data_IF_901424126022
#
_entry.id   IF_901424126022
#
_cell.length_a   1.000
_cell.length_b   1.000
_cell.length_c   1.000
_cell.angle_alpha   90.00
_cell.angle_beta   90.00
_cell.angle_gamma   90.00
#
_symmetry.space_group_name_H-M   'P 1'
#
loop_
_entity.id
_entity.type
_entity.pdbx_description
1 polymer ?
#
# COMPACT_ATOMS: atom_id res chain seq x y z
N UNK A 1 -10.87 -8.39 -15.60
CA UNK A 1 -10.84 -7.18 -16.20
C UNK A 1 -9.65 -7.42 -17.65
N UNK A 2 -9.75 -7.38 -18.33
CA UNK A 2 -8.83 -7.41 -20.03
C UNK A 2 -7.69 -6.34 -19.60
N UNK A 3 -6.39 -6.27 -19.56
CA UNK A 3 -5.40 -5.20 -19.75
C UNK A 3 -4.73 -5.81 -21.17
N UNK A 4 -4.80 -4.40 -21.67
CA UNK A 4 -4.08 -4.46 -23.19
C UNK A 4 -2.93 -4.02 -22.95
N UNK A 5 -1.81 -3.95 -22.00
CA UNK A 5 -0.47 -3.80 -21.88
C UNK A 5 -0.06 -4.02 -20.51
N UNK A 6 -0.61 -4.90 -19.52
CA UNK A 6 -0.03 -5.37 -18.56
C UNK A 6 -0.73 -6.72 -18.43
N UNK A 7 0.57 -7.59 -18.19
CA UNK A 7 0.23 -9.00 -17.69
C UNK A 7 0.84 -10.06 -16.75
N UNK A 8 1.62 -8.96 -16.13
CA UNK A 8 2.32 -9.06 -14.65
C UNK A 8 0.74 -9.27 -13.29
N UNK A 9 -0.28 -8.88 -13.52
CA UNK A 9 -1.22 -8.93 -12.54
C UNK A 9 -2.95 -8.95 -13.46
N UNK A 10 -3.36 -9.48 -12.73
CA UNK A 10 -4.98 -9.92 -12.84
C UNK A 10 -5.81 -8.78 -11.76
N UNK A 11 -7.35 -8.70 -12.15
CA UNK A 11 -8.20 -8.18 -11.42
C UNK A 11 -9.73 -8.93 -11.48
N UNK A 12 -9.83 -10.03 -11.22
CA UNK A 12 -11.31 -10.37 -10.83
C UNK A 12 -12.46 -9.51 -10.47
N UNK A 13 -13.70 -9.55 -10.57
CA UNK A 13 -14.55 -8.76 -10.01
C UNK A 13 -15.45 -9.53 -9.66
N UNK A 14 -16.25 -9.75 -8.42
CA UNK A 14 -17.39 -10.81 -7.83
C UNK A 14 -18.43 -9.73 -7.11
N UNK A 15 -19.76 -10.48 -7.25
CA UNK A 15 -20.48 -9.80 -6.65
C UNK A 15 -20.54 -8.80 -5.41
N UNK A 16 -20.99 -7.98 -5.10
CA UNK A 16 -21.08 -7.02 -3.65
C UNK A 16 -19.66 -6.48 -4.04
N UNK A 17 -19.30 -5.98 -5.00
CA UNK A 17 -18.26 -5.19 -4.80
C UNK A 17 -16.86 -5.76 -4.63
N UNK A 18 -17.25 -7.12 -4.60
CA UNK A 18 -15.61 -7.56 -3.79
C UNK A 18 -15.08 -7.59 -5.30
N UNK A 19 -13.56 -7.45 -5.22
CA UNK A 19 -12.32 -7.62 -6.11
C UNK A 19 -11.09 -8.76 -5.95
N UNK A 20 -10.82 -9.48 -6.43
CA UNK A 20 -9.52 -10.15 -6.23
C UNK A 20 -8.31 -9.35 -7.03
N UNK A 21 -7.38 -9.23 -6.48
CA UNK A 21 -6.19 -9.20 -7.30
C UNK A 21 -5.13 -9.81 -7.34
N UNK A 22 -4.50 -11.08 -8.26
CA UNK A 22 -3.25 -11.42 -8.60
C UNK A 22 -2.05 -10.89 -8.95
N UNK A 23 -1.01 -10.97 -8.13
CA UNK A 23 0.23 -10.31 -8.89
C UNK A 23 1.02 -11.51 -9.23
N UNK A 24 1.92 -11.60 -10.13
CA UNK A 24 2.58 -12.12 -10.79
C UNK A 24 2.02 -14.56 -10.75
N UNK A 25 0.86 -14.18 -10.82
CA UNK A 25 0.08 -15.57 -10.30
C UNK A 25 0.41 -16.11 -9.02
N UNK A 26 0.81 -15.48 -7.82
CA UNK A 26 1.34 -15.70 -6.60
C UNK A 26 0.65 -15.27 -5.33
N UNK A 27 0.86 -13.95 -5.70
CA UNK A 27 0.29 -12.91 -4.63
C UNK A 27 -1.42 -12.57 -5.08
N UNK A 28 -1.65 -12.50 -4.03
CA UNK A 28 -3.40 -12.26 -3.91
C UNK A 28 -4.10 -11.66 -3.00
N UNK A 29 -4.41 -10.31 -3.38
CA UNK A 29 -4.94 -9.59 -2.53
C UNK A 29 -6.92 -9.51 -2.68
N UNK A 30 -7.74 -10.20 -1.79
CA UNK A 30 -8.83 -9.96 -1.79
C UNK A 30 -9.55 -8.82 -1.07
N UNK A 31 -10.29 -7.84 -2.12
CA UNK A 31 -10.48 -6.35 -1.63
C UNK A 31 -12.27 -6.59 -1.08
N UNK A 32 -12.13 -6.13 -0.33
CA UNK A 32 -13.68 -6.11 0.77
C UNK A 32 -14.43 -4.94 0.59
N UNK A 33 -15.17 -4.77 0.48
CA UNK A 33 -16.11 -3.49 0.99
C UNK A 33 -16.08 -3.14 2.43
N UNK A 34 -16.62 -1.87 2.81
CA UNK A 34 -16.29 -1.61 4.17
C UNK A 34 -17.50 -2.44 4.87
N UNK A 35 -16.82 -2.96 6.07
CA UNK A 35 -17.71 -3.37 7.03
C UNK A 35 -18.12 -5.25 6.43
N UNK A 36 -17.67 -5.44 5.01
CA UNK A 36 -18.02 -7.09 5.04
C UNK A 36 -16.63 -7.42 5.55
N UNK A 37 -17.33 -8.88 6.43
CA UNK A 37 -16.31 -9.68 7.06
C UNK A 37 -15.74 -10.93 5.96
N UNK A 38 -14.78 -11.34 5.67
CA UNK A 38 -14.42 -12.24 4.94
C UNK A 38 -14.98 -13.59 4.78
N UNK A 39 -14.96 -14.12 3.71
CA UNK A 39 -15.82 -15.13 3.46
C UNK A 39 -14.81 -16.49 4.06
N UNK A 40 -15.58 -17.42 4.59
CA UNK A 40 -15.40 -18.75 5.30
C UNK A 40 -14.47 -19.31 4.06
N UNK A 41 -13.31 -20.08 5.04
CA UNK A 41 -12.54 -21.10 3.91
C UNK A 41 -11.74 -19.90 3.07
N UNK A 42 -11.12 -18.83 3.02
CA UNK A 42 -9.98 -18.53 2.29
C UNK A 42 -9.01 -19.74 2.47
N UNK A 43 -8.38 -19.38 1.69
CA UNK A 43 -6.61 -19.67 1.95
C UNK A 43 -5.77 -18.99 2.62
N UNK A 44 -4.75 -18.73 3.22
CA UNK A 44 -4.48 -18.37 4.58
C UNK A 44 -3.41 -17.29 3.52
N UNK A 45 -3.46 -18.03 2.55
CA UNK A 45 -2.42 -17.16 1.47
C UNK A 45 -2.96 -15.92 0.61
N UNK A 46 -4.09 -15.77 0.94
CA UNK A 46 -4.67 -14.70 0.13
C UNK A 46 -4.77 -13.28 1.53
N UNK A 47 -4.39 -11.87 0.88
CA UNK A 47 -4.63 -11.09 2.31
C UNK A 47 -5.57 -10.19 2.03
N UNK A 48 -6.27 -10.00 3.25
CA UNK A 48 -7.44 -9.31 3.14
C UNK A 48 -6.93 -7.59 3.09
N UNK A 49 -7.24 -7.01 1.82
CA UNK A 49 -7.65 -5.26 1.92
C UNK A 49 -9.15 -4.59 2.21
N UNK A 50 -9.53 -4.54 3.36
CA UNK A 50 -10.92 -3.77 3.69
C UNK A 50 -10.99 -2.18 3.05
N UNK A 51 -11.91 -1.93 2.18
CA UNK A 51 -11.98 -0.69 1.55
C UNK A 51 -13.07 0.07 2.99
N UNK A 52 -12.60 1.29 2.63
CA UNK A 52 -11.43 2.10 1.87
C UNK A 52 -9.91 2.06 2.48
N UNK A 53 -9.32 1.97 1.92
CA UNK A 53 -7.27 1.61 1.83
C UNK A 53 -7.25 3.09 2.07
N UNK A 54 -6.70 3.36 3.34
CA UNK A 54 -5.87 4.48 4.09
C UNK A 54 -5.14 4.57 4.80
N UNK A 55 -4.40 5.65 4.93
CA UNK A 55 -3.18 5.87 5.90
C UNK A 55 -2.29 4.80 5.00
N UNK A 56 -2.03 5.07 4.22
CA UNK A 56 -0.75 4.13 3.56
C UNK A 56 0.62 4.53 3.92
N UNK A 57 1.11 3.70 3.95
CA UNK A 57 2.89 3.62 4.20
C UNK A 57 3.82 3.93 2.65
N UNK A 58 3.66 5.12 2.19
CA UNK A 58 4.02 5.25 0.81
C UNK A 58 5.87 5.19 0.71
N UNK A 59 6.43 3.68 0.41
CA UNK A 59 7.65 3.68 0.46
C UNK A 59 8.51 3.84 -1.08
N UNK A 60 7.64 2.98 -1.86
CA UNK A 60 7.86 3.12 -3.57
C UNK A 60 7.75 4.69 -3.99
N UNK A 61 8.50 5.43 -4.11
CA UNK A 61 8.77 6.84 -4.51
C UNK A 61 8.33 6.67 -6.31
N UNK A 62 8.42 5.77 -6.64
CA UNK A 62 7.89 5.64 -8.20
C UNK A 62 6.32 5.88 -7.83
N UNK A 63 5.80 5.29 -7.00
CA UNK A 63 4.15 5.36 -7.41
C UNK A 63 3.11 6.59 -6.65
N UNK A 64 4.32 7.37 -5.99
CA UNK A 64 4.16 8.70 -5.60
C UNK A 64 3.23 9.40 -6.87
N UNK A 65 3.84 9.43 -7.85
CA UNK A 65 3.46 10.25 -9.45
C UNK A 65 1.85 9.65 -9.74
N UNK A 66 1.72 8.10 -9.65
CA UNK A 66 0.33 7.58 -9.62
C UNK A 66 -0.63 8.10 -8.64
N UNK A 67 -0.55 8.31 -7.61
CA UNK A 67 -1.52 8.83 -6.70
C UNK A 67 -1.62 10.14 -6.82
N UNK A 68 -0.45 10.90 -7.36
CA UNK A 68 -1.36 12.62 -7.82
C UNK A 68 -1.95 12.42 -8.91
N UNK A 69 -1.40 11.43 -9.93
CA UNK A 69 -2.18 11.67 -11.23
C UNK A 69 -3.63 10.71 -10.89
N UNK A 70 -4.26 10.21 -10.11
CA UNK A 70 -5.29 9.84 -9.40
C UNK A 70 -6.04 10.44 -8.57
N UNK A 71 -5.48 11.57 -7.84
CA UNK A 71 -6.00 12.55 -7.44
C UNK A 71 -6.55 11.93 -5.65
N UNK A 72 -5.25 10.71 -5.02
CA UNK A 72 -5.56 9.87 -4.31
C UNK A 72 -4.23 10.26 -3.16
N UNK A 73 -3.52 11.54 -2.95
CA UNK A 73 -2.36 11.66 -1.92
C UNK A 73 -2.70 11.86 -0.96
N UNK A 74 -4.22 12.16 -0.99
CA UNK A 74 -5.11 12.00 0.26
C UNK A 74 -5.04 10.98 1.38
N UNK A 75 -5.04 9.54 0.29
CA UNK A 75 -5.26 8.02 1.19
C UNK A 75 -3.44 8.08 2.06
N UNK A 76 -2.65 8.56 1.17
CA UNK A 76 -1.21 8.77 1.95
C UNK A 76 -0.99 9.28 3.19
N UNK A 77 -0.81 8.65 4.19
CA UNK A 77 -0.24 9.48 5.76
C UNK A 77 1.08 9.18 6.12
N UNK A 78 1.89 8.56 5.28
CA UNK A 78 3.67 8.06 5.88
C UNK A 78 3.96 7.98 4.47
N UNK A 79 5.46 8.38 4.70
CA UNK A 79 6.35 8.57 3.78
C UNK A 79 7.43 7.68 4.07
N UNK A 80 8.20 7.28 2.89
CA UNK A 80 9.54 6.26 3.40
C UNK A 80 10.78 7.28 2.83
N UNK A 81 10.45 8.60 2.34
CA UNK A 81 10.87 9.52 1.87
C UNK A 81 10.96 10.53 2.73
N UNK A 82 11.69 11.37 3.02
CA UNK A 82 11.76 12.91 3.55
C UNK A 82 11.57 13.81 2.46
N UNK A 83 11.07 14.72 3.03
CA UNK A 83 11.14 16.12 2.47
C UNK A 83 11.91 16.71 1.50
N UNK A 84 13.17 16.43 2.03
CA UNK A 84 14.08 16.86 1.05
C UNK A 84 14.40 15.84 0.34
N UNK A 85 14.00 14.75 0.54
CA UNK A 85 14.25 13.83 -0.85
C UNK A 85 13.25 13.65 -2.09
N UNK A 86 12.05 14.38 -1.73
CA UNK A 86 11.44 14.59 -2.74
C UNK A 86 11.27 15.77 -3.65
N UNK A 87 11.39 15.21 -4.96
CA UNK A 87 11.38 15.93 -6.21
C UNK A 87 9.99 16.25 -6.67
N UNK A 88 8.89 15.79 -6.83
CA UNK A 88 7.32 16.10 -6.90
C UNK A 88 7.25 17.07 -5.70
N UNK A 89 7.03 18.60 -6.25
CA UNK A 89 6.33 19.98 -5.33
C UNK A 89 4.95 19.01 -4.58
N UNK A 90 4.31 18.42 -5.24
CA UNK A 90 3.04 17.96 -4.29
C UNK A 90 3.35 16.86 -3.04
N UNK A 91 4.07 16.25 -3.49
CA UNK A 91 4.72 15.80 -2.53
C UNK A 91 5.29 16.53 -1.40
N UNK A 92 6.46 17.15 -1.35
CA UNK A 92 6.81 18.05 -0.88
C UNK A 92 5.88 19.29 0.29
N UNK A 93 5.16 19.49 -0.54
CA UNK A 93 3.61 20.61 -0.09
C UNK A 93 2.78 19.56 0.59
N UNK A 94 2.74 18.33 0.58
CA UNK A 94 1.72 17.36 1.90
C UNK A 94 2.72 17.40 2.82
N UNK A 95 4.09 16.85 2.74
CA UNK A 95 5.06 16.87 3.85
C UNK A 95 4.88 17.82 4.42
N UNK A 96 5.55 19.10 4.39
CA UNK A 96 5.51 20.70 4.48
C UNK A 96 4.13 20.73 5.59
N UNK A 97 2.75 20.84 4.91
CA UNK A 97 1.61 20.86 5.72
C UNK A 97 1.36 19.76 6.70
N UNK A 98 2.23 19.01 6.95
CA UNK A 98 1.80 17.54 7.91
C UNK A 98 0.82 16.90 7.81
N UNK A 99 0.30 16.67 6.36
CA UNK A 99 -0.42 15.68 5.93
C UNK A 99 0.28 14.51 5.44
N UNK A 100 1.28 14.65 5.37
CA UNK A 100 2.30 13.25 4.97
C UNK A 100 3.31 12.87 6.36
N UNK A 101 3.52 11.94 7.09
CA UNK A 101 4.74 12.13 8.14
C UNK A 101 5.93 11.21 7.31
N UNK A 102 7.06 11.54 7.64
CA UNK A 102 8.35 10.49 7.52
C UNK A 102 7.78 9.50 8.23
N UNK A 103 8.06 8.36 8.21
CA UNK A 103 7.68 7.24 8.85
C UNK A 103 9.19 6.14 8.82
N UNK A 104 10.18 6.88 8.50
CA UNK A 104 11.49 5.85 7.83
C UNK A 104 11.74 5.05 6.57
N UNK A 105 12.66 4.70 5.96
CA UNK A 105 12.88 4.28 4.91
C UNK A 105 12.49 2.76 4.93
N UNK A 106 12.36 2.18 3.51
CA UNK A 106 12.78 0.52 3.21
C UNK A 106 13.52 -0.41 4.49
N UNK A 107 14.56 -0.27 4.48
CA UNK A 107 15.64 -0.70 5.52
C UNK A 107 15.22 -0.84 7.14
N UNK A 108 14.67 0.27 7.24
CA UNK A 108 14.60 0.76 9.08
C UNK A 108 13.15 2.06 9.03
N UNK A 109 12.21 1.17 8.81
CA UNK A 109 10.52 1.94 8.86
C UNK A 109 10.75 2.07 11.07
N UNK A 110 9.70 3.23 10.80
CA UNK A 110 9.30 3.39 12.62
C UNK A 110 8.41 2.66 12.68
N UNK A 111 7.82 1.91 13.20
CA UNK A 111 6.93 0.68 13.39
C UNK A 111 5.86 1.01 14.38
N UNK A 112 6.43 2.15 15.14
CA UNK A 112 5.33 3.09 16.06
C UNK A 112 4.72 3.46 15.25
N UNK A 113 5.37 4.22 14.85
CA UNK A 113 4.54 5.54 13.77
C UNK A 113 3.31 4.85 12.69
N UNK A 114 3.91 3.76 12.07
CA UNK A 114 3.14 2.66 11.65
C UNK A 114 2.08 2.42 11.96
N UNK A 115 1.86 1.75 13.00
CA UNK A 115 1.13 1.29 14.15
C UNK A 115 -0.06 2.24 14.25
N UNK A 116 0.32 3.13 15.05
CA UNK A 116 -0.48 4.44 15.37
C UNK A 116 -0.80 5.79 14.49
N UNK A 117 -0.27 5.84 13.37
CA UNK A 117 -1.31 5.65 12.02
C UNK A 117 -2.26 5.22 11.69
N UNK A 118 -2.84 4.06 12.34
CA UNK A 118 -3.45 3.04 11.46
C UNK A 118 -3.72 2.87 10.10
N UNK A 119 -2.33 2.12 9.39
CA UNK A 119 -1.81 2.22 8.44
C UNK A 119 -2.45 0.96 7.86
N UNK A 120 -3.41 1.08 6.96
CA UNK A 120 -4.20 -0.09 6.01
C UNK A 120 -3.27 -0.96 4.61
N UNK A 121 -1.92 -0.14 4.13
CA UNK A 121 -1.56 -0.73 3.28
C UNK A 121 -0.18 -0.08 3.58
N UNK A 122 0.84 -0.71 3.11
CA UNK A 122 2.39 -0.59 2.79
C UNK A 122 2.65 -0.48 1.66
N UNK A 123 3.08 -0.16 0.55
CA UNK A 123 3.52 0.09 -0.79
C UNK A 123 5.25 0.32 -0.90
N UNK A 124 5.57 -0.89 -1.15
CA UNK A 124 7.17 -0.62 -1.10
C UNK A 124 7.61 -0.81 -2.22
N UNK A 125 8.71 -1.08 -2.31
CA UNK A 125 9.47 -1.63 -3.82
C UNK A 125 10.25 -2.73 -3.41
N UNK A 126 10.61 -3.28 -4.70
CA UNK A 126 11.58 -4.25 -4.35
C UNK A 126 12.90 -4.31 -4.13
N UNK A 127 13.60 -3.66 -3.43
CA UNK A 127 14.31 -3.33 -2.25
C UNK A 127 13.74 -3.75 -1.20
N UNK A 128 12.72 -3.90 -0.97
CA UNK A 128 12.71 -4.82 0.69
C UNK A 128 13.33 -6.26 0.77
N UNK A 129 13.16 -7.07 -0.66
CA UNK A 129 13.63 -7.78 -0.69
C UNK A 129 15.39 -8.21 -0.20
N UNK A 130 15.73 -6.95 -0.16
CA UNK A 130 17.07 -7.10 0.15
C UNK A 130 17.14 -6.90 1.84
N UNK A 131 15.90 -6.76 2.70
CA UNK A 131 15.62 -6.36 4.05
C UNK A 131 14.60 -7.69 4.34
N UNK A 132 14.63 -8.67 4.56
CA UNK A 132 13.62 -9.81 4.26
C UNK A 132 12.71 -9.98 5.98
N UNK A 133 13.87 -9.20 6.96
CA UNK A 133 12.99 -9.79 8.43
C UNK A 133 12.38 -8.21 8.89
N UNK A 134 12.75 -6.99 7.85
CA UNK A 134 11.71 -6.12 7.57
C UNK A 134 10.74 -6.25 6.81
N UNK A 135 10.85 -6.73 6.05
CA UNK A 135 9.36 -7.32 5.11
C UNK A 135 8.70 -8.30 6.30
N UNK A 136 9.08 -9.26 6.75
CA UNK A 136 8.21 -10.49 7.80
C UNK A 136 7.66 -9.31 9.03
N UNK A 137 8.52 -8.40 9.72
CA UNK A 137 8.53 -7.51 10.52
C UNK A 137 6.31 -6.90 9.97
N UNK A 138 6.69 -5.99 8.53
CA UNK A 138 6.09 -4.83 8.32
C UNK A 138 4.23 -6.07 8.21
N UNK A 139 4.42 -7.40 7.77
CA UNK A 139 3.41 -8.20 6.88
C UNK A 139 2.80 -8.68 8.79
N UNK A 140 3.22 -8.62 9.72
CA UNK A 140 2.99 -8.96 11.35
C UNK A 140 2.11 -7.95 11.88
N UNK A 141 2.34 -6.75 11.48
CA UNK A 141 1.24 -5.62 11.86
C UNK A 141 0.26 -5.85 11.13
N UNK A 142 -0.37 -6.48 10.05
CA UNK A 142 -1.59 -6.41 9.64
C UNK A 142 -1.28 -5.95 8.29
#
# INVERSE_FOLDING_TARGET
MDLLYADQFSVDYYENDISLITIEDTDQFLLLPEGMSAPAGLPDSIKILQKPVKNIYLVATSAMDDFIHLDAMDLIALSGTKDTGWYLPEAKTAMEEGKIAYAGKYSAPDYEKILSSDCGLAVESTMIYHTPEVKEQLERLG
#
